data_IF_755869543305
#
_entry.id   IF_755869543305
#
_cell.length_a   1.000
_cell.length_b   1.000
_cell.length_c   1.000
_cell.angle_alpha   90.00
_cell.angle_beta   90.00
_cell.angle_gamma   90.00
#
_symmetry.space_group_name_H-M   'P 1'
#
loop_
_entity.id
_entity.type
_entity.pdbx_description
1 polymer ?
#
# COMPACT_ATOMS: atom_id res chain seq x y z
N UNK A 1 -7.88 12.32 -0.80
CA UNK A 1 -8.53 11.50 0.57
C UNK A 1 -8.66 10.09 -0.34
N UNK A 2 -8.56 9.03 0.52
CA UNK A 2 -8.63 7.89 -0.28
C UNK A 2 -9.95 7.66 -0.25
N UNK A 3 -10.80 6.70 -1.75
CA UNK A 3 -12.22 6.74 -1.86
C UNK A 3 -12.00 5.14 -0.74
N UNK A 4 -13.04 4.46 -0.44
CA UNK A 4 -13.02 3.67 0.49
C UNK A 4 -13.74 2.66 -0.47
N UNK A 5 -14.57 3.30 -0.72
CA UNK A 5 -15.79 2.68 -1.52
C UNK A 5 -15.41 1.77 -2.98
N UNK A 6 -14.05 1.83 -2.77
CA UNK A 6 -13.28 0.89 -3.84
C UNK A 6 -13.01 -0.58 -3.68
N UNK A 7 -13.24 -0.71 -2.31
CA UNK A 7 -12.28 -1.53 -1.83
C UNK A 7 -13.69 -2.62 -1.27
N UNK A 8 -14.32 -3.31 -1.60
CA UNK A 8 -15.50 -4.26 -1.50
C UNK A 8 -14.54 -5.17 -0.73
N UNK A 9 -15.18 -5.66 0.86
CA UNK A 9 -15.13 -6.58 1.60
C UNK A 9 -15.50 -8.17 0.94
N UNK A 10 -14.08 -8.68 0.60
CA UNK A 10 -14.95 -9.81 -0.31
C UNK A 10 -13.61 -11.11 0.76
N UNK A 11 -14.42 -11.85 0.37
CA UNK A 11 -13.82 -13.57 0.84
C UNK A 11 -12.82 -14.02 -0.13
N UNK A 12 -13.03 -13.68 -1.21
CA UNK A 12 -11.99 -14.09 -2.38
C UNK A 12 -10.91 -13.35 -2.98
N UNK A 13 -9.59 -14.15 -2.87
CA UNK A 13 -8.32 -14.29 -3.00
C UNK A 13 -8.27 -13.82 -4.28
N UNK A 14 -8.65 -13.74 -5.05
CA UNK A 14 -8.78 -13.45 -6.47
C UNK A 14 -9.29 -11.74 -6.63
N UNK A 15 -9.97 -11.17 -6.02
CA UNK A 15 -10.89 -9.80 -5.60
C UNK A 15 -9.75 -9.22 -4.59
N UNK A 16 -9.19 -9.63 -3.80
CA UNK A 16 -7.99 -9.43 -2.66
C UNK A 16 -7.15 -8.91 -3.43
N UNK A 17 -6.81 -9.35 -4.06
CA UNK A 17 -5.45 -8.89 -5.15
C UNK A 17 -5.48 -7.98 -5.99
N UNK A 18 -6.47 -7.91 -7.09
CA UNK A 18 -7.46 -6.95 -7.37
C UNK A 18 -7.22 -5.48 -6.68
N UNK A 19 -8.38 -5.61 -5.02
CA UNK A 19 -8.23 -4.50 -4.29
C UNK A 19 -6.80 -4.18 -4.58
N UNK A 20 -5.96 -4.82 -3.88
CA UNK A 20 -4.61 -4.43 -3.60
C UNK A 20 -3.76 -3.62 -5.14
N UNK A 21 -3.70 -4.08 -6.36
CA UNK A 21 -3.43 -3.67 -7.50
C UNK A 21 -4.13 -1.90 -7.40
N UNK A 22 -5.76 -1.90 -6.82
CA UNK A 22 -6.09 -0.97 -7.43
C UNK A 22 -5.64 0.05 -5.99
N UNK A 23 -5.33 -0.01 -4.96
CA UNK A 23 -4.78 0.61 -3.72
C UNK A 23 -3.52 0.89 -4.20
N UNK A 24 -2.63 -0.03 -4.56
CA UNK A 24 -0.97 0.48 -5.50
C UNK A 24 -0.80 1.49 -6.47
N UNK A 25 -1.78 1.25 -7.61
CA UNK A 25 -2.23 2.09 -8.40
C UNK A 25 -2.97 3.63 -7.99
N UNK A 26 -3.82 3.79 -7.29
CA UNK A 26 -4.47 4.88 -6.66
C UNK A 26 -3.55 5.51 -5.51
N UNK A 27 -3.09 4.79 -4.77
CA UNK A 27 -2.72 5.25 -3.26
C UNK A 27 -1.38 5.37 -3.38
N UNK A 28 -0.63 4.40 -3.24
CA UNK A 28 1.21 3.81 -3.15
C UNK A 28 1.83 4.53 -4.45
N UNK A 29 1.13 4.36 -5.58
CA UNK A 29 1.90 5.56 -6.66
C UNK A 29 2.03 7.10 -6.64
N UNK A 30 1.31 7.83 -5.27
CA UNK A 30 1.36 8.82 -4.81
C UNK A 30 2.43 9.16 -3.70
N UNK A 31 2.75 7.98 -3.52
CA UNK A 31 3.99 7.93 -2.45
C UNK A 31 5.08 7.33 -3.39
N UNK A 32 5.28 7.83 -4.53
CA UNK A 32 6.08 6.70 -5.42
C UNK A 32 7.02 5.68 -4.73
N UNK A 33 5.51 4.66 -4.31
CA UNK A 33 6.01 3.70 -3.59
C UNK A 33 4.79 2.48 -4.83
N UNK A 34 5.74 1.24 -4.73
CA UNK A 34 5.26 0.24 -5.51
C UNK A 34 5.52 -0.69 -5.05
N UNK A 35 4.09 -1.87 -4.50
CA UNK A 35 4.39 -3.32 -3.89
C UNK A 35 4.05 -4.37 -5.06
N UNK A 36 5.19 -5.30 -5.27
CA UNK A 36 4.95 -5.97 -5.89
C UNK A 36 4.34 -7.25 -6.04
N UNK A 37 3.79 -7.40 -7.21
CA UNK A 37 2.90 -8.88 -7.19
C UNK A 37 2.86 -9.88 -6.13
N UNK A 38 4.49 -10.57 -5.87
CA UNK A 38 4.66 -11.70 -5.18
C UNK A 38 3.84 -11.30 -3.78
N UNK A 39 4.71 -10.11 -3.57
CA UNK A 39 4.12 -9.14 -2.02
C UNK A 39 2.80 -9.57 -1.49
N UNK A 40 1.75 -9.08 -2.59
CA UNK A 40 0.54 -8.54 -2.94
C UNK A 40 0.10 -9.80 -2.49
N UNK A 41 0.66 -11.53 -3.24
CA UNK A 41 -0.02 -12.56 -3.28
C UNK A 41 -0.06 -13.48 -1.58
N UNK A 42 1.56 -12.87 -1.13
CA UNK A 42 1.89 -13.22 0.42
C UNK A 42 0.59 -12.34 1.26
N UNK A 43 0.83 -11.44 1.32
CA UNK A 43 -0.71 -10.42 1.99
C UNK A 43 -1.80 -10.85 1.93
N UNK A 44 -2.33 -11.49 0.80
CA UNK A 44 -3.53 -12.00 0.65
C UNK A 44 -3.45 -13.44 0.83
N UNK A 45 -2.73 -14.16 1.26
CA UNK A 45 -2.57 -15.31 1.55
C UNK A 45 -1.86 -15.07 3.24
N UNK A 46 -2.76 -14.05 3.70
CA UNK A 46 -2.37 -13.83 5.29
C UNK A 46 -0.60 -14.44 5.57
N UNK A 47 0.34 -14.55 5.15
CA UNK A 47 1.50 -14.85 5.65
C UNK A 47 1.68 -13.91 6.63
N UNK A 48 2.57 -14.65 7.76
CA UNK A 48 2.71 -13.86 9.24
C UNK A 48 4.03 -13.46 8.79
N UNK A 49 3.98 -11.77 9.19
CA UNK A 49 4.92 -10.72 8.95
C UNK A 49 4.69 -9.42 7.62
N UNK A 50 4.22 -10.60 6.58
CA UNK A 50 4.24 -9.77 5.40
C UNK A 50 3.19 -8.39 5.52
N UNK A 51 1.92 -8.55 6.26
CA UNK A 51 1.39 -7.13 6.84
C UNK A 51 2.45 -6.33 7.46
N UNK A 52 3.19 -6.21 8.49
CA UNK A 52 3.75 -5.73 9.22
C UNK A 52 5.21 -5.42 8.65
N UNK A 53 5.33 -5.65 7.47
CA UNK A 53 6.86 -6.15 6.63
C UNK A 53 6.23 -4.41 5.64
N UNK A 54 5.28 -5.19 5.37
CA UNK A 54 4.37 -3.65 4.56
C UNK A 54 4.28 -2.59 4.91
N UNK A 55 3.63 -2.54 6.32
CA UNK A 55 3.85 -1.57 7.03
C UNK A 55 4.70 -0.29 7.79
N UNK A 56 5.28 -1.76 7.83
CA UNK A 56 7.16 -0.71 7.95
C UNK A 56 7.92 0.23 6.73
N UNK A 57 7.64 -0.49 5.76
CA UNK A 57 8.12 0.08 4.34
C UNK A 57 7.09 1.43 3.72
N UNK A 58 5.90 1.66 4.06
CA UNK A 58 5.05 2.40 4.20
C UNK A 58 5.10 3.83 4.81
N UNK A 59 5.18 3.05 6.72
CA UNK A 59 5.67 3.92 7.65
C UNK A 59 6.90 5.06 6.99
N UNK A 60 7.99 4.41 6.38
CA UNK A 60 9.47 4.61 5.89
C UNK A 60 9.32 5.95 4.67
N UNK A 61 8.84 5.41 4.22
CA UNK A 61 7.82 6.05 2.84
C UNK A 61 7.56 7.37 3.23
N UNK A 62 6.04 7.36 3.87
CA UNK A 62 5.54 8.39 4.36
C UNK A 62 6.40 9.72 5.08
N UNK A 63 7.34 8.87 6.02
CA UNK A 63 8.21 9.30 6.53
C UNK A 63 9.20 10.70 5.87
N UNK A 64 10.02 9.77 4.81
CA UNK A 64 10.73 10.28 3.47
C UNK A 64 9.87 11.75 2.70
N UNK A 65 8.46 11.61 2.35
CA UNK A 65 7.72 12.36 1.99
C UNK A 65 7.78 13.62 2.82
N UNK A 66 7.24 13.32 4.18
CA UNK A 66 7.17 13.84 5.08
C UNK A 66 8.20 15.15 5.05
N UNK A 67 9.64 14.25 5.13
CA UNK A 67 10.70 15.44 5.63
C UNK A 67 11.14 16.39 4.27
N UNK A 68 11.18 15.45 3.10
CA UNK A 68 10.82 16.51 1.85
C UNK A 68 9.88 17.34 1.67
N UNK A 69 8.71 17.78 1.88
CA UNK A 69 7.97 18.49 2.20
C UNK A 69 8.30 19.53 3.04
N UNK A 70 9.09 19.41 4.26
CA UNK A 70 9.89 20.31 5.59
C UNK A 70 11.15 20.80 5.03
N UNK A 71 11.50 20.65 3.97
CA UNK A 71 12.79 21.45 3.19
C UNK A 71 12.59 22.23 2.01
N UNK A 72 11.26 22.27 1.58
CA UNK A 72 10.99 22.97 0.42
C UNK A 72 9.78 24.31 1.00
N UNK A 73 10.38 24.72 1.85
CA UNK A 73 9.71 25.74 2.85
C UNK A 73 10.52 26.95 3.67
N UNK A 74 12.12 26.52 3.91
CA UNK A 74 13.71 27.13 3.83
C UNK A 74 13.79 28.24 3.10
#
# INVERSE_FOLDING_TARGET
>A
MVELHSFVPTSSTAQKVANWGHLNRKVLSKLNFRVPEEMIQQLVQSRPGMAEQLLQLLREKIQEKQRQRKGETG
#
